data_IF_429008430311
#
_entry.id   IF_429008430311
#
_cell.length_a   1.000
_cell.length_b   1.000
_cell.length_c   1.000
_cell.angle_alpha   90.00
_cell.angle_beta   90.00
_cell.angle_gamma   90.00
#
_symmetry.space_group_name_H-M   'P 1'
#
loop_
_entity.id
_entity.type
_entity.pdbx_description
1 polymer ?
#
# COMPACT_ATOMS: atom_id res chain seq x y z
N UNK A 1 1.52 -22.04 15.25
CA UNK A 1 1.52 -21.38 15.96
C UNK A 1 3.02 -21.17 16.69
N UNK A 2 3.83 -21.14 15.75
CA UNK A 2 5.59 -20.56 15.52
C UNK A 2 5.64 -19.75 14.43
N UNK A 3 4.83 -19.17 13.58
CA UNK A 3 5.17 -18.53 12.98
C UNK A 3 4.34 -16.73 13.24
N UNK A 4 3.20 -17.12 13.85
CA UNK A 4 2.34 -15.99 14.52
C UNK A 4 3.48 -15.04 15.01
N UNK A 5 4.55 -15.40 16.09
CA UNK A 5 5.49 -15.15 16.87
C UNK A 5 6.49 -14.04 16.18
N UNK A 6 6.72 -14.23 15.12
CA UNK A 6 8.14 -13.63 14.64
C UNK A 6 7.44 -11.99 14.06
N UNK A 7 6.52 -11.87 13.15
CA UNK A 7 5.84 -10.64 12.81
C UNK A 7 5.77 -10.05 14.01
N UNK A 8 5.23 -10.29 15.04
CA UNK A 8 4.59 -9.37 15.86
C UNK A 8 6.12 -9.00 17.42
N UNK A 9 7.04 -9.77 17.43
CA UNK A 9 7.91 -9.53 17.62
C UNK A 9 9.20 -8.82 17.02
N UNK A 10 8.82 -8.74 15.85
CA UNK A 10 9.77 -7.77 14.46
C UNK A 10 9.49 -6.45 14.51
N UNK A 11 8.25 -6.75 14.95
CA UNK A 11 7.57 -5.23 14.99
C UNK A 11 8.11 -3.47 16.13
N UNK A 12 7.72 -4.69 16.91
CA UNK A 12 7.93 -4.32 18.87
C UNK A 12 9.26 -4.14 19.30
N UNK A 13 10.25 -5.40 18.85
CA UNK A 13 11.81 -5.01 19.01
C UNK A 13 12.14 -4.08 18.22
N UNK A 14 11.70 -3.61 17.05
CA UNK A 14 12.39 -2.34 15.98
C UNK A 14 11.89 -1.24 16.69
N UNK A 15 10.60 -1.02 17.39
CA UNK A 15 10.77 0.05 17.91
C UNK A 15 11.24 0.30 18.86
N UNK A 16 11.38 -0.55 19.94
CA UNK A 16 12.36 -0.38 21.28
C UNK A 16 14.02 -0.31 20.29
N UNK A 17 14.29 -0.54 19.29
CA UNK A 17 16.02 -0.28 19.00
C UNK A 17 15.74 1.13 18.46
N UNK A 18 14.96 1.46 17.78
CA UNK A 18 15.09 2.73 16.31
C UNK A 18 15.68 3.70 17.66
N UNK A 19 15.50 3.73 18.82
CA UNK A 19 15.78 5.42 20.20
C UNK A 19 17.38 5.40 19.90
N UNK A 20 18.04 4.27 19.52
CA UNK A 20 19.45 4.34 20.22
C UNK A 20 20.73 3.96 19.21
N UNK A 21 19.93 3.73 17.27
CA UNK A 21 21.41 3.70 16.63
C UNK A 21 21.37 4.74 15.59
N UNK A 22 21.27 5.93 15.70
CA UNK A 22 21.22 6.86 14.84
C UNK A 22 22.69 7.49 14.03
N UNK A 23 23.71 6.90 14.16
CA UNK A 23 25.17 7.56 13.90
C UNK A 23 25.71 6.70 12.88
N UNK A 24 25.57 6.00 12.16
CA UNK A 24 26.51 5.50 11.48
C UNK A 24 26.03 4.73 9.46
N UNK A 25 25.03 5.06 9.09
CA UNK A 25 24.53 4.26 8.17
C UNK A 25 24.79 5.03 7.37
N UNK A 26 26.35 4.36 6.21
CA UNK A 26 26.41 5.45 4.64
C UNK A 26 25.21 4.63 3.98
N UNK A 27 24.52 5.74 2.74
CA UNK A 27 22.94 5.77 2.18
C UNK A 27 24.07 5.17 0.86
N UNK A 28 23.06 3.71 0.69
CA UNK A 28 22.95 3.04 -0.14
C UNK A 28 22.17 3.18 -1.04
N UNK A 29 22.34 3.78 -2.99
CA UNK A 29 21.40 3.88 -3.78
C UNK A 29 19.94 3.73 -3.25
N UNK A 30 19.02 4.95 -3.30
CA UNK A 30 17.75 4.94 -2.61
C UNK A 30 16.69 3.77 -3.37
N UNK A 31 16.44 3.37 -2.92
CA UNK A 31 15.28 1.71 -3.36
C UNK A 31 13.81 2.42 -3.59
N UNK A 32 13.38 2.01 -5.05
CA UNK A 32 12.25 2.77 -5.68
C UNK A 32 11.22 1.34 -5.56
N UNK A 33 9.81 1.90 -5.16
CA UNK A 33 8.66 1.15 -5.01
C UNK A 33 7.97 1.70 -5.86
N UNK A 34 7.07 1.04 -6.85
CA UNK A 34 5.77 1.54 -7.45
C UNK A 34 4.51 0.90 -7.16
N UNK A 35 3.78 1.91 -6.21
CA UNK A 35 2.69 1.01 -5.62
C UNK A 35 1.23 1.37 -6.86
N UNK A 36 0.83 -0.02 -7.40
CA UNK A 36 -0.29 -0.38 -8.42
C UNK A 36 -1.39 0.00 -7.80
N UNK A 37 -2.16 0.51 -7.36
CA UNK A 37 -4.03 0.39 -7.04
C UNK A 37 -4.98 0.44 -8.25
N UNK A 38 -5.38 -0.83 -8.29
CA UNK A 38 -6.26 -1.53 -9.09
C UNK A 38 -7.71 -1.74 -8.59
N UNK A 39 -8.92 -1.00 -8.71
CA UNK A 39 -9.86 -1.33 -8.27
C UNK A 39 -10.37 -2.26 -8.58
N UNK A 40 -11.78 -2.91 -7.68
CA UNK A 40 -12.19 -4.23 -7.48
C UNK A 40 -13.35 -4.08 -6.64
N UNK A 41 -14.79 -5.00 -7.49
CA UNK A 41 -15.97 -4.89 -6.82
C UNK A 41 -16.63 -6.35 -7.40
N UNK A 42 -17.05 -7.66 -6.75
CA UNK A 42 -18.42 -7.58 -6.60
C UNK A 42 -19.51 -6.96 -6.02
N UNK A 43 -18.78 -6.06 -4.43
CA UNK A 43 -19.77 -4.98 -3.98
C UNK A 43 -18.65 -4.68 -3.25
N UNK A 44 -18.37 -3.00 -3.68
CA UNK A 44 -17.28 -2.11 -2.89
C UNK A 44 -15.57 -2.31 -3.55
N UNK A 45 -15.14 -1.32 -4.30
CA UNK A 45 -13.98 -0.05 -4.87
C UNK A 45 -13.04 -0.61 -3.75
N UNK A 46 -12.51 -1.33 -3.50
CA UNK A 46 -11.58 -1.55 -2.19
C UNK A 46 -10.31 -1.38 -2.61
N UNK A 47 -9.14 -1.49 -3.58
CA UNK A 47 -8.19 -1.50 -4.05
C UNK A 47 -8.08 0.44 -3.72
N UNK A 48 -8.61 1.00 -4.57
CA UNK A 48 -8.60 2.39 -4.63
C UNK A 48 -8.81 2.98 -3.95
N UNK A 49 -10.19 2.94 -2.79
CA UNK A 49 -10.86 3.04 -1.75
C UNK A 49 -9.73 3.27 -0.31
N UNK A 50 -8.77 1.73 -0.24
CA UNK A 50 -7.87 1.47 0.42
C UNK A 50 -6.36 2.40 0.60
N UNK A 51 -6.18 2.41 -1.48
CA UNK A 51 -5.15 3.43 -1.71
C UNK A 51 -5.31 5.23 -1.13
N UNK A 52 -6.93 5.73 -1.09
CA UNK A 52 -7.39 6.63 -0.89
C UNK A 52 -7.01 6.88 0.76
N UNK A 53 -7.08 6.18 1.26
CA UNK A 53 -6.39 6.18 3.15
C UNK A 53 -5.06 5.85 3.13
N UNK A 54 -4.52 5.26 2.42
CA UNK A 54 -3.05 5.01 2.54
C UNK A 54 -2.03 6.42 2.63
N UNK A 55 -2.51 6.82 1.11
CA UNK A 55 -1.75 8.04 1.14
C UNK A 55 -2.01 9.27 1.84
N UNK A 56 -3.12 9.47 2.13
CA UNK A 56 -2.63 10.47 3.61
C UNK A 56 -2.29 10.28 4.45
N UNK A 57 -2.42 8.87 4.82
CA UNK A 57 -1.57 8.11 6.14
C UNK A 57 -0.27 8.49 6.28
N UNK A 58 0.50 8.27 4.94
CA UNK A 58 1.84 8.22 4.67
C UNK A 58 2.60 9.73 4.54
N UNK A 59 1.61 10.49 3.69
CA UNK A 59 1.72 12.28 4.01
C UNK A 59 1.60 13.01 5.31
N UNK A 60 0.84 12.50 6.30
CA UNK A 60 0.61 12.99 7.34
C UNK A 60 2.18 12.24 8.24
N UNK A 61 2.57 11.00 8.07
CA UNK A 61 3.95 10.59 9.11
C UNK A 61 4.97 11.17 8.18
N UNK A 62 5.34 11.96 6.97
CA UNK A 62 6.19 12.11 6.38
C UNK A 62 6.05 13.71 6.47
N UNK A 63 5.09 14.28 6.86
CA UNK A 63 4.66 15.97 6.79
C UNK A 63 4.85 16.67 5.58
N UNK A 64 3.85 15.53 4.20
CA UNK A 64 3.10 16.30 3.03
C UNK A 64 1.70 16.99 3.38
N UNK A 65 2.16 17.82 2.88
CA UNK A 65 0.54 18.29 2.85
C UNK A 65 -0.48 18.15 1.99
N UNK A 66 -1.94 18.11 1.93
CA UNK A 66 -3.01 17.49 0.86
C UNK A 66 -2.45 18.23 -0.60
N UNK A 67 -1.89 19.28 -0.45
CA UNK A 67 -1.29 19.75 -1.86
C UNK A 67 -0.46 19.35 -2.50
N UNK A 68 0.36 18.23 -1.86
CA UNK A 68 1.81 18.06 -2.06
C UNK A 68 2.84 18.34 -1.69
N UNK A 69 2.83 19.54 -0.95
CA UNK A 69 3.95 20.26 -0.59
C UNK A 69 4.31 19.90 0.82
N UNK A 70 5.75 19.63 0.97
CA UNK A 70 6.46 19.97 2.07
C UNK A 70 5.86 20.55 3.43
N UNK A 71 5.38 20.20 4.28
CA UNK A 71 5.38 21.53 5.79
C UNK A 71 6.79 21.35 6.18
N UNK A 72 6.73 22.76 6.55
CA UNK A 72 7.56 22.83 7.42
C UNK A 72 7.74 22.40 8.86
N UNK A 73 9.01 22.08 9.09
CA UNK A 73 8.46 21.34 11.06
C UNK A 73 7.70 22.79 11.61
N UNK A 74 6.88 22.02 12.79
CA UNK A 74 6.60 23.10 13.64
C UNK A 74 7.26 23.77 14.44
N UNK A 75 7.98 25.18 13.80
CA UNK A 75 8.32 26.40 14.37
C UNK A 75 7.70 26.43 15.32
N UNK A 76 8.77 26.12 16.52
CA UNK A 76 7.90 26.22 18.34
C UNK A 76 7.63 27.95 18.03
N UNK A 77 6.44 28.26 18.71
CA UNK A 77 5.93 29.06 18.47
C UNK A 77 6.56 30.09 19.69
N UNK A 78 6.59 30.92 19.32
CA UNK A 78 7.20 32.39 20.28
C UNK A 78 6.54 32.88 21.19
N UNK A 79 6.48 32.27 22.09
CA UNK A 79 6.11 32.50 23.38
C UNK A 79 6.46 32.00 24.54
N UNK A 80 7.82 31.77 24.96
CA UNK A 80 8.13 31.48 26.43
C UNK A 80 9.54 31.49 26.51
N UNK A 81 10.48 32.71 27.01
CA UNK A 81 11.89 32.76 27.00
C UNK A 81 11.96 31.85 28.12
N UNK A 82 13.11 31.07 27.64
CA UNK A 82 13.83 30.14 28.58
C UNK A 82 15.66 29.48 27.88
N UNK A 83 16.84 30.52 28.09
CA UNK A 83 17.88 30.04 27.82
C UNK A 83 18.53 28.61 28.51
N UNK A 84 17.67 27.90 27.91
CA UNK A 84 18.40 26.66 27.87
C UNK A 84 19.82 26.45 27.30
N UNK A 85 21.07 26.77 27.78
CA UNK A 85 22.59 26.27 26.70
C UNK A 85 22.31 24.17 26.79
N UNK A 86 21.42 23.59 26.22
CA UNK A 86 21.90 21.83 26.30
C UNK A 86 22.06 22.02 25.38
N UNK A 87 23.05 20.92 24.90
CA UNK A 87 23.68 20.46 23.44
C UNK A 87 22.70 19.20 22.86
N UNK A 88 21.94 19.21 23.72
CA UNK A 88 20.66 18.32 23.15
C UNK A 88 19.30 18.51 22.67
N UNK A 89 19.07 19.94 22.50
CA UNK A 89 17.76 20.80 22.23
C UNK A 89 18.35 21.07 20.54
N UNK A 90 19.53 20.90 19.83
CA UNK A 90 19.77 21.35 18.73
C UNK A 90 19.64 19.75 17.82
N UNK A 91 18.86 19.19 17.66
CA UNK A 91 18.82 18.24 17.54
C UNK A 91 16.83 18.04 16.76
N UNK A 92 16.81 19.42 16.07
CA UNK A 92 15.46 19.19 15.49
C UNK A 92 15.89 18.21 14.74
N UNK A 93 14.89 16.41 15.52
CA UNK A 93 14.99 15.26 14.96
C UNK A 93 14.57 15.81 13.42
N UNK A 94 14.49 16.26 12.25
CA UNK A 94 14.55 15.47 11.01
C UNK A 94 14.30 13.95 11.35
N UNK A 95 13.12 13.53 11.07
CA UNK A 95 13.33 12.20 11.43
C UNK A 95 13.43 11.76 9.80
N UNK A 96 14.91 11.19 9.81
CA UNK A 96 15.55 10.92 8.75
C UNK A 96 14.73 9.96 7.95
N UNK A 97 13.82 10.66 7.16
CA UNK A 97 12.54 9.53 6.11
C UNK A 97 13.65 9.38 5.19
N UNK A 98 13.07 8.56 4.34
CA UNK A 98 13.21 8.03 2.93
C UNK A 98 12.12 8.52 2.31
N UNK A 99 11.60 9.68 1.81
CA UNK A 99 10.40 9.90 0.76
C UNK A 99 10.62 9.18 -0.04
N UNK A 100 11.65 9.20 -1.17
CA UNK A 100 11.71 8.83 -2.49
C UNK A 100 11.69 7.71 -2.67
N UNK A 101 11.53 6.59 -1.69
CA UNK A 101 11.03 5.02 -1.72
C UNK A 101 9.46 5.36 -2.53
N UNK A 102 8.31 5.77 -2.10
CA UNK A 102 7.01 6.27 -2.75
C UNK A 102 6.90 7.01 -3.09
N UNK A 103 7.41 8.34 -3.13
CA UNK A 103 7.29 9.35 -3.49
C UNK A 103 8.07 9.63 -4.62
N UNK A 104 7.57 10.38 -5.75
CA UNK A 104 8.61 11.62 -6.71
C UNK A 104 8.55 12.71 -6.56
N UNK A 105 10.05 13.28 -6.28
CA UNK A 105 10.10 14.73 -5.97
C UNK A 105 10.02 15.29 -7.48
N UNK A 106 9.30 16.39 -7.51
CA UNK A 106 8.77 17.06 -8.92
C UNK A 106 10.08 18.31 -8.88
N UNK A 107 9.60 19.16 -7.36
CA UNK A 107 10.36 20.09 -7.14
C UNK A 107 11.16 20.13 -5.45
N UNK A 108 11.73 21.34 -5.24
CA UNK A 108 12.37 20.70 -4.06
C UNK A 108 11.35 20.47 -2.77
N UNK A 109 9.84 20.90 -2.47
CA UNK A 109 8.96 20.85 -1.40
C UNK A 109 7.60 20.01 -2.41
N UNK A 110 7.53 20.12 -3.60
CA UNK A 110 6.83 18.60 -4.46
C UNK A 110 7.43 17.35 -4.23
N UNK A 111 5.74 16.65 -3.56
CA UNK A 111 6.46 15.07 -3.56
C UNK A 111 5.15 14.60 -4.23
N UNK A 112 5.14 13.85 -5.23
CA UNK A 112 3.81 13.23 -5.72
C UNK A 112 4.02 11.01 -5.67
N UNK A 113 3.00 11.03 -5.18
CA UNK A 113 2.92 9.43 -5.05
C UNK A 113 3.62 8.85 -6.32
N UNK A 114 4.21 7.84 -6.27
CA UNK A 114 4.74 6.49 -7.05
C UNK A 114 3.70 5.66 -6.79
N UNK A 115 2.02 6.02 -7.65
CA UNK A 115 1.31 5.62 -7.67
C UNK A 115 0.66 5.38 -8.98
N UNK A 116 0.02 4.29 -9.46
CA UNK A 116 -0.83 3.92 -10.81
C UNK A 116 -2.69 3.51 -10.66
N UNK A 117 -3.30 4.64 -10.75
CA UNK A 117 -4.86 4.27 -10.16
C UNK A 117 -5.10 3.56 -11.68
N UNK A 118 -6.12 2.49 -11.71
CA UNK A 118 -6.47 2.07 -12.23
C UNK A 118 -7.76 1.83 -12.00
N UNK A 119 -8.85 1.98 -13.24
CA UNK A 119 -10.66 1.33 -12.66
C UNK A 119 -11.40 1.34 -13.96
N UNK A 120 -11.85 0.46 -14.08
CA UNK A 120 -13.05 0.42 -15.41
C UNK A 120 -14.25 1.21 -15.19
N UNK A 121 -14.14 1.43 -13.61
CA UNK A 121 -15.57 2.85 -13.39
C UNK A 121 -15.27 3.91 -12.69
N UNK A 122 -16.20 4.92 -13.53
CA UNK A 122 -15.27 6.31 -12.62
C UNK A 122 -15.91 6.67 -11.49
N UNK A 123 -16.43 6.14 -10.97
CA UNK A 123 -16.85 6.39 -9.48
C UNK A 123 -15.87 6.43 -8.33
N UNK A 124 -15.17 5.64 -8.40
CA UNK A 124 -14.35 5.55 -7.34
C UNK A 124 -13.21 6.57 -7.65
N UNK A 125 -12.57 6.73 -8.92
CA UNK A 125 -11.45 7.64 -9.30
C UNK A 125 -11.90 9.39 -8.89
N UNK A 126 -13.25 9.40 -9.53
CA UNK A 126 -14.25 10.98 -9.25
C UNK A 126 -13.95 11.51 -8.12
N UNK A 127 -14.50 10.11 -6.95
CA UNK A 127 -14.57 10.71 -5.59
C UNK A 127 -13.18 10.41 -4.79
N UNK A 128 -12.16 10.11 -5.15
CA UNK A 128 -10.82 10.63 -5.24
C UNK A 128 -10.50 11.52 -5.57
N UNK A 129 -10.76 11.91 -6.90
CA UNK A 129 -10.23 13.28 -7.40
C UNK A 129 -11.16 14.51 -6.91
N UNK A 130 -12.28 14.65 -6.36
CA UNK A 130 -12.73 15.42 -5.64
C UNK A 130 -12.42 15.75 -4.21
N UNK A 131 -11.48 14.65 -3.67
CA UNK A 131 -11.13 14.65 -2.28
C UNK A 131 -10.31 15.85 -1.95
N UNK A 132 -10.24 16.24 -0.96
CA UNK A 132 -8.76 17.06 -0.55
C UNK A 132 -7.75 16.76 -0.87
N UNK A 133 -7.45 15.84 -1.22
CA UNK A 133 -6.19 14.97 -1.77
C UNK A 133 -5.92 14.95 -3.06
N UNK A 134 -6.88 15.44 -3.99
CA UNK A 134 -7.32 15.40 -5.51
C UNK A 134 -5.65 15.82 -6.18
N UNK A 135 -4.93 17.16 -5.72
CA UNK A 135 -3.71 17.50 -5.91
C UNK A 135 -2.53 16.54 -5.77
N UNK A 136 -3.19 15.73 -5.03
CA UNK A 136 -1.84 14.51 -4.82
C UNK A 136 -1.38 13.69 -5.62
N UNK A 137 -2.88 13.35 -6.37
CA UNK A 137 -2.23 12.42 -7.52
C UNK A 137 -2.23 13.39 -9.16
N UNK A 138 -1.05 12.70 -10.34
CA UNK A 138 -0.79 13.09 -11.01
C UNK A 138 -2.17 12.81 -11.73
N UNK A 139 -2.74 12.98 -12.65
CA UNK A 139 -3.82 12.64 -13.25
C UNK A 139 -3.48 12.01 -14.68
N UNK A 140 -2.18 11.71 -15.00
CA UNK A 140 -1.91 11.17 -16.07
C UNK A 140 -1.12 9.54 -15.48
N UNK A 141 -1.17 9.20 -14.15
CA UNK A 141 -1.07 8.00 -13.61
C UNK A 141 -2.53 7.92 -12.84
N UNK A 142 -3.82 7.97 -13.73
CA UNK A 142 -5.31 7.50 -13.54
C UNK A 142 -5.67 6.98 -15.09
N UNK A 143 -5.85 5.61 -14.79
CA UNK A 143 -6.19 5.03 -15.77
C UNK A 143 -7.94 4.97 -15.54
N UNK A 144 -8.46 5.45 -16.46
CA UNK A 144 -10.70 5.12 -16.83
C UNK A 144 -10.23 4.43 -17.90
N UNK A 145 -11.18 3.02 -18.26
CA UNK A 145 -11.60 2.54 -19.45
C UNK A 145 -12.63 3.25 -19.94
N UNK A 146 -12.33 3.59 -21.60
CA UNK A 146 -13.34 4.33 -22.18
C UNK A 146 -14.58 4.02 -22.03
N UNK A 147 -14.35 2.27 -22.28
CA UNK A 147 -16.25 1.41 -22.39
C UNK A 147 -16.96 2.05 -21.31
N UNK A 148 -16.43 2.43 -19.87
CA UNK A 148 -17.51 2.71 -18.87
C UNK A 148 -18.20 1.86 -18.07
N UNK A 149 -18.38 0.44 -18.77
CA UNK A 149 -19.31 -0.40 -18.75
C UNK A 149 -19.50 -1.19 -17.59
N UNK A 150 -17.91 -1.19 -16.70
CA UNK A 150 -17.31 -2.09 -15.96
C UNK A 150 -17.35 -3.67 -16.41
N UNK A 151 -17.01 -4.76 -15.41
CA UNK A 151 -16.51 -5.79 -16.25
C UNK A 151 -17.74 -7.01 -15.59
N UNK A 152 -19.16 -6.33 -15.66
CA UNK A 152 -19.92 -7.28 -15.10
C UNK A 152 -20.42 -8.90 -14.52
N UNK A 153 -19.73 -8.30 -13.09
CA UNK A 153 -19.18 -9.99 -12.20
C UNK A 153 -18.70 -11.07 -13.02
N UNK A 154 -18.29 -10.55 -14.09
CA UNK A 154 -17.10 -11.70 -14.62
C UNK A 154 -15.93 -11.35 -15.02
N UNK A 155 -14.64 -12.64 -14.55
CA UNK A 155 -13.28 -12.59 -14.75
C UNK A 155 -13.11 -12.11 -15.75
N UNK A 156 -13.57 -12.74 -17.13
CA UNK A 156 -13.39 -13.06 -17.97
C UNK A 156 -13.43 -11.30 -18.81
N UNK A 157 -14.75 -10.99 -18.44
CA UNK A 157 -14.58 -9.75 -19.01
C UNK A 157 -13.44 -8.68 -18.39
N UNK A 158 -13.38 -8.69 -17.36
CA UNK A 158 -11.96 -7.95 -17.14
C UNK A 158 -10.40 -8.38 -17.29
N UNK A 159 -10.68 -9.80 -17.88
CA UNK A 159 -9.21 -10.14 -18.21
C UNK A 159 -9.38 -9.89 -19.88
N UNK A 160 -8.86 -8.46 -20.12
CA UNK A 160 -8.63 -7.95 -21.67
C UNK A 160 -7.14 -7.72 -21.69
N UNK A 161 -6.76 -7.22 -23.23
CA UNK A 161 -5.51 -6.75 -22.96
C UNK A 161 -5.76 -5.37 -22.34
N UNK A 162 -5.19 -4.53 -21.85
CA UNK A 162 -4.91 -3.16 -21.66
C UNK A 162 -3.45 -2.81 -21.81
N UNK A 163 -3.46 -2.14 -22.72
CA UNK A 163 -1.89 -1.67 -23.83
C UNK A 163 -1.59 -0.41 -23.06
N UNK A 164 -2.38 0.42 -23.01
CA UNK A 164 -2.23 1.44 -22.60
C UNK A 164 -1.71 1.46 -21.02
N UNK A 165 -2.16 0.83 -20.03
CA UNK A 165 -2.08 0.34 -18.81
C UNK A 165 -0.46 0.41 -18.59
N UNK A 166 -0.16 -0.85 -19.20
CA UNK A 166 1.38 -1.63 -19.63
C UNK A 166 2.50 -0.38 -20.34
N UNK A 167 1.84 0.72 -20.97
CA UNK A 167 2.51 2.13 -21.48
C UNK A 167 2.45 3.23 -20.47
N UNK A 168 2.04 3.17 -19.49
CA UNK A 168 1.97 3.93 -18.27
C UNK A 168 3.05 3.48 -17.41
N UNK A 169 3.12 2.26 -17.00
CA UNK A 169 3.53 1.31 -15.97
C UNK A 169 5.06 1.90 -16.44
N UNK A 170 5.10 0.94 -17.44
CA UNK A 170 6.77 1.33 -18.40
C UNK A 170 7.09 2.91 -18.61
N UNK A 171 6.14 3.62 -18.57
CA UNK A 171 7.07 5.31 -18.29
C UNK A 171 7.19 5.70 -17.08
N UNK A 172 6.44 4.71 -16.23
CA UNK A 172 6.80 5.25 -14.66
C UNK A 172 8.12 4.15 -14.24
N UNK A 173 8.13 2.51 -14.65
CA UNK A 173 9.53 1.96 -14.40
C UNK A 173 10.47 2.59 -15.13
N UNK A 174 10.73 3.39 -16.21
CA UNK A 174 11.69 4.20 -16.83
C UNK A 174 12.41 5.59 -15.63
N UNK A 175 11.23 6.18 -15.59
CA UNK A 175 11.43 7.23 -14.36
C UNK A 175 12.13 7.17 -13.16
N UNK A 176 12.14 5.72 -12.82
CA UNK A 176 12.80 5.21 -11.67
C UNK A 176 14.25 4.83 -11.51
N UNK A 177 15.28 5.20 -11.14
CA UNK A 177 16.54 5.14 -11.33
C UNK A 177 17.52 3.85 -10.98
N UNK A 178 16.08 3.12 -9.71
CA UNK A 178 16.29 1.92 -9.51
C UNK A 178 14.78 1.20 -8.66
N UNK A 179 14.20 0.70 -9.91
CA UNK A 179 12.92 0.39 -9.44
C UNK A 179 12.90 -1.00 -8.75
N UNK A 180 12.89 -1.20 -7.37
CA UNK A 180 12.64 -2.63 -6.78
C UNK A 180 11.14 -3.63 -7.23
N UNK A 181 10.87 -3.26 -7.12
CA UNK A 181 9.28 -3.85 -7.17
C UNK A 181 7.74 -3.03 -7.38
N UNK A 182 7.10 -3.91 -7.86
CA UNK A 182 5.73 -3.62 -7.81
C UNK A 182 4.61 -4.11 -6.37
N UNK A 183 3.82 -3.00 -5.64
CA UNK A 183 3.06 -3.29 -5.25
C UNK A 183 1.63 -3.26 -5.50
N UNK A 184 0.90 -4.37 -6.02
CA UNK A 184 -0.55 -4.26 -5.97
C UNK A 184 -1.81 -4.32 -4.95
N UNK A 185 -2.16 -3.82 -4.81
CA UNK A 185 -3.24 -3.46 -4.50
C UNK A 185 -4.46 -3.77 -4.76
N UNK A 186 -5.47 -5.23 -4.66
CA UNK A 186 -6.58 -5.39 -5.22
C UNK A 186 -7.34 -6.57 -4.24
N UNK A 187 -8.37 -7.18 -4.92
CA UNK A 187 -9.36 -7.57 -4.54
C UNK A 187 -9.34 -9.11 -5.45
N UNK A 188 -9.49 -10.49 -4.75
CA UNK A 188 -9.65 -11.54 -5.46
C UNK A 188 -10.75 -12.21 -5.64
N UNK A 189 -12.08 -10.81 -5.41
CA UNK A 189 -13.43 -11.55 -5.48
C UNK A 189 -14.31 -10.71 -6.65
N UNK A 190 -13.73 -10.38 -7.43
CA UNK A 190 -14.17 -9.24 -8.33
C UNK A 190 -13.93 -9.34 -9.61
N UNK A 191 -14.68 -9.19 -10.52
CA UNK A 191 -14.98 -8.28 -11.96
C UNK A 191 -13.13 -7.56 -12.33
N UNK A 192 -12.56 -6.45 -11.98
CA UNK A 192 -11.70 -5.97 -12.73
C UNK A 192 -10.51 -6.71 -11.96
N UNK A 193 -10.21 -5.71 -10.58
CA UNK A 193 -8.79 -6.45 -9.96
C UNK A 193 -8.47 -8.07 -10.15
N UNK A 194 -10.01 -8.99 -10.43
CA UNK A 194 -9.38 -10.28 -10.22
C UNK A 194 -8.85 -10.72 -11.80
N UNK A 195 -9.50 -10.45 -12.65
CA UNK A 195 -9.56 -10.58 -14.22
C UNK A 195 -8.41 -9.45 -14.61
N UNK A 196 -8.52 -8.09 -15.02
CA UNK A 196 -6.95 -7.60 -14.94
C UNK A 196 -6.02 -7.57 -14.19
N UNK A 197 -6.25 -7.48 -13.00
CA UNK A 197 -4.92 -7.96 -11.82
C UNK A 197 -4.56 -9.53 -12.29
N UNK A 198 -5.18 -10.52 -12.76
CA UNK A 198 -4.22 -11.41 -13.48
C UNK A 198 -3.66 -10.97 -14.78
N UNK A 199 -4.19 -10.48 -15.75
CA UNK A 199 -3.57 -10.27 -17.00
C UNK A 199 -2.67 -8.76 -16.09
N UNK A 200 -2.24 -8.23 -15.31
CA UNK A 200 -1.11 -7.57 -15.01
C UNK A 200 -0.20 -8.15 -14.64
N UNK A 201 -0.87 -9.19 -13.13
CA UNK A 201 0.50 -9.64 -13.00
C UNK A 201 1.06 -10.88 -14.20
N UNK A 202 0.39 -11.24 -14.87
CA UNK A 202 1.18 -12.24 -15.49
C UNK A 202 2.00 -11.08 -16.74
N UNK A 203 1.36 -10.03 -17.28
CA UNK A 203 2.45 -9.10 -17.93
C UNK A 203 3.48 -8.47 -16.87
N UNK A 204 3.56 -8.23 -15.82
CA UNK A 204 4.73 -7.69 -15.12
C UNK A 204 5.67 -9.05 -14.90
N UNK A 205 4.86 -10.22 -14.75
CA UNK A 205 6.05 -11.09 -14.93
C UNK A 205 6.89 -11.23 -16.33
N UNK A 206 6.77 -11.15 -17.47
CA UNK A 206 7.18 -11.19 -18.79
C UNK A 206 7.86 -10.63 -18.49
N UNK A 207 7.93 -8.72 -18.31
CA UNK A 207 8.32 -8.08 -18.79
C UNK A 207 9.22 -7.64 -17.97
N UNK A 208 9.48 -7.84 -16.61
CA UNK A 208 10.06 -7.06 -15.13
C UNK A 208 10.15 -8.32 -14.60
N UNK A 209 10.68 -9.65 -15.02
CA UNK A 209 11.53 -10.87 -14.62
C UNK A 209 12.36 -11.07 -13.36
N UNK A 210 12.84 -9.40 -12.65
CA UNK A 210 13.88 -9.50 -11.65
C UNK A 210 13.39 -8.59 -10.63
N UNK A 211 12.24 -7.78 -10.86
CA UNK A 211 11.31 -7.02 -9.88
C UNK A 211 10.40 -8.05 -9.10
N UNK A 212 10.39 -7.42 -7.87
CA UNK A 212 9.74 -8.19 -7.03
C UNK A 212 8.11 -7.94 -7.30
N UNK A 213 6.83 -8.81 -6.94
CA UNK A 213 5.69 -8.44 -6.71
C UNK A 213 4.82 -9.09 -5.72
N UNK A 214 4.93 -7.80 -4.94
CA UNK A 214 3.90 -8.04 -3.86
C UNK A 214 2.68 -7.60 -4.08
N UNK A 215 1.60 -8.55 -3.70
CA UNK A 215 0.46 -8.19 -3.45
C UNK A 215 -0.15 -7.84 -2.19
N UNK A 216 -1.26 -7.05 -2.10
CA UNK A 216 -1.72 -6.92 -0.65
C UNK A 216 -3.16 -7.23 -1.52
N UNK A 217 -3.63 -8.62 -1.16
CA UNK A 217 -5.20 -9.23 -1.82
C UNK A 217 -5.91 -9.30 -1.02
N UNK A 218 -7.63 -8.47 -1.28
CA UNK A 218 -8.55 -8.66 -0.77
C UNK A 218 -9.51 -9.53 -0.77
N UNK A 219 -9.42 -10.65 0.34
CA UNK A 219 -10.44 -12.02 0.17
C UNK A 219 -11.77 -11.80 0.43
N UNK A 220 -12.38 -12.53 0.29
CA UNK A 220 -14.09 -12.19 0.16
C UNK A 220 -14.55 -11.96 1.28
N UNK A 221 -15.48 -11.84 2.16
CA UNK A 221 -16.52 -12.33 3.11
C UNK A 221 -16.65 -13.70 3.30
N UNK A 222 -16.26 -14.88 3.83
CA UNK A 222 -16.75 -16.09 4.35
C UNK A 222 -18.00 -16.32 4.50
N UNK A 223 -18.81 -15.71 4.83
CA UNK A 223 -20.50 -15.79 5.02
C UNK A 223 -21.39 -15.13 3.59
N UNK A 224 -22.14 -16.48 3.36
CA UNK A 224 -23.31 -15.93 2.33
C UNK A 224 -23.85 -15.00 1.74
N UNK A 225 -23.84 -13.02 2.25
CA UNK A 225 -24.03 -11.96 2.17
C UNK A 225 -23.54 -11.30 1.19
N UNK A 226 -22.84 -11.88 0.16
CA UNK A 226 -22.59 -10.85 -0.92
C UNK A 226 -23.68 -11.43 -2.26
N UNK A 227 -23.87 -10.34 -2.24
CA UNK A 227 -24.94 -10.26 -3.60
C UNK A 227 -24.13 -10.96 -5.14
N UNK A 228 -22.83 -11.49 -4.81
CA UNK A 228 -22.41 -11.97 -6.49
C UNK A 228 -22.00 -13.74 -6.53
N UNK A 229 -23.06 -14.62 -6.94
CA UNK A 229 -22.85 -15.57 -6.77
C UNK A 229 -21.63 -16.15 -7.23
N UNK A 230 -21.17 -15.45 -8.48
CA UNK A 230 -19.87 -15.92 -9.11
C UNK A 230 -18.83 -15.29 -8.25
N UNK A 231 -18.91 -14.96 -7.51
CA UNK A 231 -17.16 -14.64 -6.36
C UNK A 231 -16.17 -15.42 -6.45
N UNK A 232 -16.73 -16.86 -6.27
CA UNK A 232 -15.79 -18.29 -5.67
C UNK A 232 -14.84 -18.61 -7.09
N UNK A 233 -15.91 -18.51 -8.45
CA UNK A 233 -15.27 -18.93 -9.43
C UNK A 233 -13.76 -17.59 -10.15
N UNK A 234 -14.39 -16.24 -9.76
CA UNK A 234 -13.01 -15.01 -9.59
C UNK A 234 -12.00 -15.52 -8.72
N UNK A 235 -12.47 -15.84 -7.75
CA UNK A 235 -11.38 -15.90 -6.59
C UNK A 235 -10.49 -17.32 -6.60
N UNK A 236 -10.77 -18.22 -7.35
CA UNK A 236 -9.98 -19.50 -7.62
C UNK A 236 -9.26 -19.43 -9.04
N UNK A 237 -9.71 -18.45 -9.41
CA UNK A 237 -9.10 -17.78 -11.36
C UNK A 237 -7.82 -16.66 -11.04
N UNK A 238 -7.93 -15.94 -10.00
CA UNK A 238 -7.06 -15.17 -9.37
C UNK A 238 -6.26 -15.47 -8.86
N UNK A 239 -6.47 -16.29 -7.87
CA UNK A 239 -5.67 -17.05 -6.44
C UNK A 239 -4.68 -17.94 -7.37
N UNK A 240 -4.86 -18.70 -8.75
CA UNK A 240 -3.71 -19.81 -9.68
C UNK A 240 -2.85 -18.78 -9.95
N UNK A 241 -3.35 -17.46 -10.17
CA UNK A 241 -2.44 -16.11 -10.70
C UNK A 241 -1.34 -15.83 -10.01
N UNK A 242 -2.12 -15.48 -8.70
CA UNK A 242 -1.53 -15.09 -8.01
C UNK A 242 0.40 -16.42 -6.67
N UNK A 243 -0.57 -17.47 -6.96
CA UNK A 243 0.48 -18.91 -6.92
C UNK A 243 1.17 -18.59 -7.69
N UNK A 244 1.15 -18.16 -9.47
CA UNK A 244 2.26 -18.14 -9.85
C UNK A 244 3.07 -17.47 -10.33
N UNK A 245 2.55 -16.37 -10.32
CA UNK A 245 3.22 -15.08 -10.86
C UNK A 245 3.83 -13.87 -9.52
N UNK A 246 3.18 -14.17 -8.46
CA UNK A 246 3.46 -13.38 -7.46
C UNK A 246 4.46 -13.66 -6.49
N UNK A 247 5.29 -13.34 -5.68
CA UNK A 247 6.43 -13.43 -4.72
C UNK A 247 5.79 -13.38 -3.43
N UNK A 248 4.95 -12.10 -3.23
CA UNK A 248 4.60 -12.51 -2.16
C UNK A 248 2.94 -12.12 -2.22
N UNK A 249 2.53 -12.74 -1.24
CA UNK A 249 1.05 -12.15 -1.20
C UNK A 249 0.45 -11.94 0.01
N UNK A 250 0.08 -10.66 0.57
CA UNK A 250 -0.15 -10.24 1.69
C UNK A 250 -2.07 -10.06 1.67
N UNK A 251 -2.48 -11.30 2.54
CA UNK A 251 -3.87 -11.73 2.72
C UNK A 251 -4.82 -10.83 3.72
N UNK A 252 -5.67 -10.26 3.23
CA UNK A 252 -6.71 -9.36 3.81
C UNK A 252 -8.28 -9.79 3.85
N UNK A 253 -8.35 -11.13 4.93
CA UNK A 253 -9.74 -11.11 4.98
C UNK A 253 -10.68 -9.93 5.87
N UNK A 254 -11.67 -9.62 4.66
CA UNK A 254 -12.97 -8.76 5.13
C UNK A 254 -13.71 -9.31 6.10
N UNK A 255 -13.66 -10.37 6.64
CA UNK A 255 -14.64 -10.95 8.03
C UNK A 255 -13.59 -10.90 9.15
N UNK A 256 -12.37 -11.24 8.61
CA UNK A 256 -11.72 -11.02 10.13
C UNK A 256 -11.41 -9.53 10.31
N UNK A 257 -11.61 -8.64 9.71
CA UNK A 257 -11.26 -7.20 9.51
C UNK A 257 -12.65 -6.65 10.14
N UNK A 258 -13.51 -6.94 9.55
CA UNK A 258 -15.30 -6.23 9.97
C UNK A 258 -15.12 -6.91 11.35
N UNK A 259 -15.36 -8.26 11.86
CA UNK A 259 -14.83 -8.75 13.11
C UNK A 259 -13.80 -7.65 14.29
N UNK A 260 -13.22 -7.61 14.09
CA UNK A 260 -11.90 -6.61 14.77
C UNK A 260 -11.99 -5.31 14.79
N UNK A 261 -12.82 -4.35 13.76
CA UNK A 261 -13.39 -3.44 13.48
C UNK A 261 -14.59 -3.28 14.86
N UNK A 262 -15.43 -4.24 14.62
CA UNK A 262 -16.51 -4.22 15.33
C UNK A 262 -16.30 -4.19 17.22
N UNK A 263 -15.40 -5.19 16.97
CA UNK A 263 -14.39 -5.62 18.35
C UNK A 263 -14.00 -4.40 19.02
N UNK A 264 -12.96 -3.50 18.53
CA UNK A 264 -12.29 -2.68 18.88
C UNK A 264 -13.15 -1.26 18.89
N UNK A 265 -14.13 -1.26 17.97
CA UNK A 265 -14.88 0.42 18.42
C UNK A 265 -16.12 -0.16 18.64
N UNK A 266 -16.30 -1.27 19.57
CA UNK A 266 -17.41 -1.53 20.08
C UNK A 266 -19.07 -1.19 18.95
N UNK A 267 -18.67 -1.56 17.79
CA UNK A 267 -20.00 -1.10 16.97
C UNK A 267 -20.28 -2.07 15.71
N UNK A 268 -21.46 -2.65 16.10
CA UNK A 268 -22.74 -3.23 15.58
C UNK A 268 -22.14 -3.91 13.94
N UNK A 269 -21.85 -2.89 13.38
CA UNK A 269 -21.90 -3.07 11.74
C UNK A 269 -20.91 -2.05 11.72
N UNK A 270 -19.55 -1.99 11.29
CA UNK A 270 -18.69 -1.47 10.63
C UNK A 270 -18.72 -1.10 9.05
N UNK A 271 -18.36 0.11 9.12
CA UNK A 271 -17.88 0.94 7.45
C UNK A 271 -17.50 0.71 6.73
N UNK A 272 -17.06 0.80 5.76
CA UNK A 272 -16.21 0.36 4.77
C UNK A 272 -15.09 1.42 5.34
N UNK A 273 -15.08 2.30 5.55
CA UNK A 273 -14.37 3.25 6.05
C UNK A 273 -13.68 3.28 6.74
N UNK A 274 -14.04 2.84 7.61
CA UNK A 274 -12.84 2.27 9.39
C UNK A 274 -12.37 0.97 9.00
N UNK A 275 -13.02 0.07 8.27
CA UNK A 275 -12.19 -0.86 7.61
C UNK A 275 -10.93 -0.73 7.14
N UNK A 276 -11.20 0.26 6.17
CA UNK A 276 -10.30 0.46 5.19
C UNK A 276 -9.42 1.18 6.06
N UNK A 277 -9.55 2.50 6.93
CA UNK A 277 -8.62 3.11 7.77
C UNK A 277 -7.42 1.86 8.54
N UNK A 278 -7.76 0.66 8.83
CA UNK A 278 -6.93 -0.20 9.77
C UNK A 278 -6.24 -0.93 8.97
N UNK A 279 -6.71 -1.08 7.58
CA UNK A 279 -5.67 -2.10 6.35
C UNK A 279 -4.99 -0.75 6.18
N UNK A 280 -5.00 0.47 5.84
CA UNK A 280 -3.83 1.71 6.04
C UNK A 280 -2.71 1.28 6.63
N UNK A 281 -3.74 1.82 8.07
CA UNK A 281 -3.06 1.30 9.25
C UNK A 281 -1.31 0.03 9.38
N UNK A 282 -2.23 -0.78 9.05
CA UNK A 282 -1.46 -2.15 8.70
C UNK A 282 -0.51 -1.87 7.57
N UNK A 283 -0.81 -1.56 6.85
CA UNK A 283 -0.11 -1.21 4.89
C UNK A 283 0.90 -0.11 5.72
N UNK A 284 0.98 0.47 6.44
CA UNK A 284 1.83 1.56 6.78
C UNK A 284 3.10 1.21 7.84
N UNK A 285 2.51 0.25 8.85
CA UNK A 285 2.75 -0.16 9.40
C UNK A 285 4.34 -1.22 8.85
N UNK A 286 3.75 -2.50 7.91
CA UNK A 286 4.40 -2.92 7.12
C UNK A 286 5.94 -2.15 5.95
N UNK A 287 5.26 -1.58 5.82
CA UNK A 287 6.48 -0.63 5.03
C UNK A 287 7.23 0.46 6.29
N UNK A 288 7.06 0.24 7.29
CA UNK A 288 7.78 1.70 8.07
C UNK A 288 9.21 1.41 7.74
N UNK A 289 9.79 -0.05 7.65
CA UNK A 289 11.41 -0.57 7.46
C UNK A 289 11.61 -0.13 6.19
N UNK A 290 11.29 0.45 5.31
CA UNK A 290 11.27 0.69 3.61
C UNK A 290 11.38 2.62 4.04
N UNK A 291 10.66 3.09 4.07
CA UNK A 291 10.18 4.29 5.12
C UNK A 291 11.25 5.34 5.86
N UNK A 292 11.94 4.80 6.66
CA UNK A 292 12.34 4.99 7.85
C UNK A 292 13.65 4.11 7.65
N UNK A 293 15.58 5.03 7.76
CA UNK A 293 16.12 3.96 7.84
C UNK A 293 16.34 3.03 8.88
N UNK A 294 16.69 2.19 8.41
CA UNK A 294 16.64 0.98 9.51
C UNK A 294 17.90 -0.66 9.24
N UNK A 295 19.04 -0.84 10.16
CA UNK A 295 19.87 -1.09 9.81
C UNK A 295 19.65 -3.19 9.10
N UNK A 296 18.34 -3.72 10.01
CA UNK A 296 17.98 -4.44 9.05
C UNK A 296 16.32 -4.55 8.49
N UNK A 297 16.58 -5.74 7.03
CA UNK A 297 15.28 -5.79 6.47
C UNK A 297 14.96 -4.01 6.01
N UNK A 298 16.00 -3.19 5.38
CA UNK A 298 15.80 -1.95 4.64
C UNK A 298 15.10 -2.50 2.86
N UNK A 299 15.42 -2.97 2.19
CA UNK A 299 15.05 -3.50 1.47
C UNK A 299 13.84 -4.91 1.26
N UNK A 300 12.47 -4.62 0.49
CA UNK A 300 11.75 -5.00 0.21
C UNK A 300 12.02 -6.85 -0.21
N UNK A 301 12.58 -7.03 -0.75
CA UNK A 301 13.72 -8.36 -1.36
C UNK A 301 14.28 -8.79 0.24
N UNK A 302 14.54 -8.28 0.68
CA UNK A 302 15.72 -9.09 2.00
C UNK A 302 14.40 -8.99 3.15
N UNK A 303 12.89 -8.27 3.78
CA UNK A 303 12.39 -8.26 3.81
C UNK A 303 11.29 -9.40 3.42
N UNK A 304 11.30 -9.82 2.44
CA UNK A 304 10.30 -10.82 2.06
C UNK A 304 10.89 -12.71 2.14
N UNK A 305 12.52 -12.06 1.64
CA UNK A 305 12.97 -13.44 2.02
C UNK A 305 13.58 -14.31 3.62
N UNK A 306 13.25 -13.37 4.27
CA UNK A 306 12.85 -13.67 6.10
C UNK A 306 11.72 -14.01 5.96
N UNK A 307 10.57 -13.87 5.12
CA UNK A 307 9.90 -14.29 5.20
C UNK A 307 8.94 -15.86 4.62
N UNK A 308 9.59 -15.69 3.72
CA UNK A 308 9.19 -16.82 2.64
C UNK A 308 9.76 -18.00 2.59
N UNK A 309 9.73 -19.29 3.13
CA UNK A 309 11.00 -20.07 3.47
C UNK A 309 11.06 -20.92 1.89
N UNK A 310 9.70 -20.66 1.28
CA UNK A 310 10.00 -21.79 -0.03
C UNK A 310 9.10 -20.69 -0.88
N UNK A 311 9.06 -20.89 -2.51
CA UNK A 311 8.67 -19.81 -3.08
C UNK A 311 6.92 -20.48 -3.68
N UNK A 312 6.60 -21.41 -3.13
CA UNK A 312 5.35 -21.67 -3.45
C UNK A 312 4.20 -21.52 -2.18
N UNK A 313 4.85 -21.23 -0.55
CA UNK A 313 3.73 -21.18 0.51
C UNK A 313 4.56 -19.40 0.75
N UNK A 314 3.83 -18.32 0.04
CA UNK A 314 4.17 -16.86 -0.19
C UNK A 314 2.95 -16.17 0.40
N UNK A 315 1.72 -16.67 0.65
CA UNK A 315 0.83 -16.36 1.51
C UNK A 315 1.11 -15.53 2.96
N UNK A 316 1.01 -14.60 2.83
CA UNK A 316 1.68 -13.84 4.63
C UNK A 316 0.23 -13.60 5.13
N UNK A 317 0.09 -13.74 6.59
CA UNK A 317 -1.03 -13.32 7.24
C UNK A 317 -0.74 -12.36 8.17
N UNK A 318 -1.40 -11.50 7.59
CA UNK A 318 -1.31 -9.84 8.67
C UNK A 318 -1.84 -9.70 9.92
N UNK A 319 -1.14 -9.04 10.96
CA UNK A 319 -1.80 -9.59 12.52
C UNK A 319 -1.14 -7.70 12.89
N UNK A 320 -2.04 -6.99 13.65
CA UNK A 320 -2.27 -6.04 13.92
C UNK A 320 -2.29 -5.88 15.49
N UNK A 321 -1.87 -5.11 16.76
CA UNK A 321 -2.17 -4.89 17.88
C UNK A 321 -1.60 -3.41 18.34
N UNK A 322 -2.97 -2.47 17.95
CA UNK A 322 -2.66 -1.34 18.82
C UNK A 322 -2.35 -1.48 19.91
N UNK A 323 -1.58 -0.93 20.76
CA UNK A 323 -1.12 -0.40 22.48
C UNK A 323 -1.76 0.69 22.95
N UNK A 324 -2.79 0.20 23.37
CA UNK A 324 -4.05 0.98 24.59
C UNK A 324 -2.52 2.51 24.55
N UNK A 325 -2.24 3.92 24.22
CA UNK A 325 -1.68 4.50 25.15
C UNK A 325 -2.56 5.36 25.95
N UNK A 326 -2.86 4.41 27.30
CA UNK A 326 -3.48 5.16 28.23
C UNK A 326 -3.08 6.55 28.69
#
# INVERSE_FOLDING_TARGET
>A
MVILHILCKFTLQLQSQCTVALKCATPDPVSHCIAIGSQTTPAGQAGNQISSKLWPQICTEHGISPTSLLQPPPQPSSSSGSTSNDPFQTNNCLAIDWKDVFFYQADDDHYIPRAIMIDLEPRVINTVLTSKYSKLYNPKNVYLSKDGGGAGNNWVAGYKIYKEVMDMLDCKAYRSDSLEGFVFLHSIACKTGSGLGSYLLEQLLDSYLKKLVQTYSIFPHSDNSSDVVVQPYNSILAIKRLVNHSDSVAVLDNSARARIVSDKLHVASPTWQQTNRSVSTVMSAATTTLRYPVYMNNNPVGMIASLIPTLRCHFLMTSYTLNKKN
#
